data_IF_267929492572
#
_entry.id   IF_267929492572
#
_cell.length_a   1.000
_cell.length_b   1.000
_cell.length_c   1.000
_cell.angle_alpha   90.00
_cell.angle_beta   90.00
_cell.angle_gamma   90.00
#
_symmetry.space_group_name_H-M   'P 1'
#
loop_
_entity.id
_entity.type
_entity.pdbx_description
1 polymer ?
#
# COMPACT_ATOMS: atom_id res chain seq x y z
N UNK A 1 -19.28 -11.77 -17.81
CA UNK A 1 -18.28 -12.51 -16.52
C UNK A 1 -17.47 -11.22 -15.73
N UNK A 2 -16.84 -10.73 -16.44
CA UNK A 2 -16.28 -9.38 -15.81
C UNK A 2 -16.98 -8.30 -14.94
N UNK A 3 -18.47 -8.09 -15.37
CA UNK A 3 -19.10 -7.59 -14.43
C UNK A 3 -19.93 -7.99 -13.44
N UNK A 4 -20.02 -9.54 -13.21
CA UNK A 4 -20.34 -10.28 -12.34
C UNK A 4 -19.05 -9.97 -10.88
N UNK A 5 -17.82 -9.72 -11.14
CA UNK A 5 -16.63 -9.60 -9.90
C UNK A 5 -17.42 -8.28 -9.17
N UNK A 6 -17.56 -7.06 -9.71
CA UNK A 6 -17.71 -5.88 -8.88
C UNK A 6 -18.70 -6.63 -7.98
N UNK A 7 -19.86 -7.18 -8.61
CA UNK A 7 -21.65 -7.17 -7.72
C UNK A 7 -20.89 -8.60 -7.05
N UNK A 8 -20.06 -9.63 -7.05
CA UNK A 8 -19.83 -10.32 -6.38
C UNK A 8 -19.60 -9.90 -5.02
N UNK A 9 -17.90 -8.97 -5.35
CA UNK A 9 -16.99 -8.18 -4.58
C UNK A 9 -17.86 -7.47 -3.62
N UNK A 10 -19.19 -6.29 -3.95
CA UNK A 10 -19.71 -5.90 -3.25
C UNK A 10 -20.36 -6.38 -2.65
N UNK A 11 -21.00 -7.61 -2.67
CA UNK A 11 -21.70 -8.60 -2.04
C UNK A 11 -21.30 -9.12 -0.92
N UNK A 12 -20.10 -9.82 -1.31
CA UNK A 12 -18.95 -9.67 0.03
C UNK A 12 -18.98 -9.00 0.76
N UNK A 13 -18.54 -7.73 0.36
CA UNK A 13 -18.26 -7.00 1.22
C UNK A 13 -19.43 -6.40 2.65
N UNK A 14 -20.63 -6.71 1.71
CA UNK A 14 -21.95 -5.81 2.33
C UNK A 14 -22.41 -7.23 3.52
N UNK A 15 -22.05 -8.08 3.18
CA UNK A 15 -22.47 -9.52 3.90
C UNK A 15 -21.77 -10.05 5.13
N UNK A 16 -22.78 -10.63 5.91
CA UNK A 16 -21.59 -11.17 7.39
C UNK A 16 -21.44 -12.56 6.79
N UNK A 17 -19.62 -12.40 6.18
CA UNK A 17 -19.07 -13.91 5.82
C UNK A 17 -19.07 -14.98 7.07
N UNK A 18 -18.83 -14.22 8.50
CA UNK A 18 -18.79 -15.11 9.44
C UNK A 18 -19.77 -14.51 10.49
N UNK A 19 -20.67 -15.78 10.98
CA UNK A 19 -21.55 -15.33 12.13
C UNK A 19 -20.80 -15.33 13.20
N UNK A 20 -20.88 -13.97 14.08
CA UNK A 20 -19.93 -13.38 15.30
C UNK A 20 -19.10 -11.95 14.69
N UNK A 21 -18.39 -12.07 13.38
CA UNK A 21 -17.66 -10.78 13.29
C UNK A 21 -18.74 -9.84 12.58
N UNK A 22 -18.12 -8.65 12.93
CA UNK A 22 -18.88 -7.39 11.93
C UNK A 22 -18.78 -7.14 10.66
N UNK A 23 -19.54 -6.83 9.92
CA UNK A 23 -19.61 -6.70 8.46
C UNK A 23 -17.94 -6.01 8.15
N UNK A 24 -17.32 -6.39 6.91
CA UNK A 24 -16.47 -6.13 6.61
C UNK A 24 -16.40 -4.68 6.53
N UNK A 25 -17.26 -3.95 5.64
CA UNK A 25 -17.90 -2.68 6.01
C UNK A 25 -17.92 -1.79 7.02
N UNK A 26 -17.80 -2.85 8.37
CA UNK A 26 -17.87 -2.04 9.73
C UNK A 26 -16.89 -1.79 10.97
N UNK A 27 -15.69 -2.12 9.69
CA UNK A 27 -14.29 -2.34 10.34
C UNK A 27 -13.36 -1.15 9.30
N UNK A 28 -13.23 -0.11 10.20
CA UNK A 28 -12.81 0.97 9.74
C UNK A 28 -11.68 0.81 9.03
N UNK A 29 -10.82 -0.19 9.77
CA UNK A 29 -9.53 -0.44 8.70
C UNK A 29 -9.68 -1.00 7.11
N UNK A 30 -10.78 -2.11 7.43
CA UNK A 30 -10.65 -3.16 6.61
C UNK A 30 -10.95 -2.25 4.60
N UNK A 31 -11.74 -1.16 4.86
CA UNK A 31 -11.77 -0.34 3.61
C UNK A 31 -10.41 0.15 2.71
N UNK A 32 -8.94 0.20 3.71
CA UNK A 32 -7.79 0.86 3.56
C UNK A 32 -7.02 -0.95 3.13
N UNK A 33 -7.39 -2.01 3.69
CA UNK A 33 -6.90 -2.91 3.90
C UNK A 33 -7.31 -3.84 2.10
N UNK A 34 -8.19 -3.47 1.80
CA UNK A 34 -8.88 -4.25 0.88
C UNK A 34 -8.29 -3.63 -0.62
N UNK A 35 -8.28 -1.92 -0.09
CA UNK A 35 -7.49 -1.29 -1.72
C UNK A 35 -6.46 -1.36 -1.22
N UNK A 36 -5.34 -1.79 -0.56
CA UNK A 36 -4.12 -1.66 -0.32
C UNK A 36 -3.81 -2.92 -0.99
N UNK A 37 -4.37 -3.95 -0.19
CA UNK A 37 -4.05 -5.37 -0.79
C UNK A 37 -4.44 -6.08 -2.54
N UNK A 38 -5.53 -5.06 -2.96
CA UNK A 38 -5.93 -5.43 -4.22
C UNK A 38 -4.60 -4.81 -4.96
N UNK A 39 -3.95 -3.60 -4.58
CA UNK A 39 -3.40 -3.07 -5.46
C UNK A 39 -1.42 -4.11 -5.29
N UNK A 40 -1.83 -4.54 -4.11
CA UNK A 40 -0.28 -5.43 -3.79
C UNK A 40 -0.59 -6.56 -4.47
N UNK A 41 -1.63 -7.12 -4.67
CA UNK A 41 -2.09 -8.30 -5.79
C UNK A 41 -1.68 -7.83 -7.50
N UNK A 42 -2.26 -7.09 -7.46
CA UNK A 42 -2.22 -6.64 -9.16
C UNK A 42 -0.49 -5.83 -8.97
N UNK A 43 0.89 -6.14 -8.24
CA UNK A 43 1.69 -5.61 -9.00
C UNK A 43 2.54 -7.00 -8.90
N UNK A 44 1.89 -7.99 -8.15
CA UNK A 44 2.81 -9.03 -8.30
C UNK A 44 2.43 -10.11 -9.38
N UNK A 45 0.87 -9.88 -9.49
CA UNK A 45 -0.13 -10.92 -10.67
C UNK A 45 0.35 -9.92 -12.29
N UNK A 46 0.06 -9.16 -12.35
CA UNK A 46 0.51 -8.44 -13.75
C UNK A 46 2.03 -9.49 -14.30
N UNK A 47 3.56 -9.06 -13.55
CA UNK A 47 4.45 -9.74 -14.25
C UNK A 47 4.52 -10.82 -14.08
N UNK A 48 3.49 -11.76 -13.51
CA UNK A 48 3.66 -13.18 -13.56
C UNK A 48 3.13 -13.68 -14.52
N UNK A 49 2.14 -12.76 -14.92
CA UNK A 49 1.14 -13.32 -16.17
C UNK A 49 1.59 -12.97 -17.41
N UNK A 50 2.40 -12.03 -17.74
CA UNK A 50 3.77 -11.95 -18.86
C UNK A 50 4.82 -12.68 -18.60
N UNK A 51 5.65 -13.18 -17.76
CA UNK A 51 6.76 -14.02 -17.61
C UNK A 51 6.06 -15.95 -18.66
N UNK A 52 6.44 -15.69 -19.78
CA UNK A 52 6.21 -16.87 -20.95
C UNK A 52 6.47 -18.27 -20.04
N UNK A 53 7.44 -18.44 -19.41
CA UNK A 53 8.11 -19.67 -18.54
C UNK A 53 7.66 -19.16 -17.24
N UNK A 54 6.82 -19.22 -16.90
CA UNK A 54 5.82 -19.51 -15.33
C UNK A 54 6.66 -21.19 -15.20
N UNK A 55 7.61 -20.93 -14.04
CA UNK A 55 8.02 -22.15 -13.36
C UNK A 55 6.73 -22.23 -12.15
N UNK A 56 6.05 -23.34 -12.48
CA UNK A 56 4.40 -22.79 -12.36
C UNK A 56 4.55 -23.25 -10.95
N UNK A 57 4.04 -22.31 -10.17
CA UNK A 57 3.71 -22.45 -8.81
C UNK A 57 4.97 -22.04 -7.85
N UNK A 58 5.97 -21.11 -8.28
CA UNK A 58 7.41 -21.19 -6.83
C UNK A 58 6.91 -19.61 -7.05
N UNK A 59 6.15 -19.15 -5.67
CA UNK A 59 5.74 -17.89 -5.25
C UNK A 59 7.40 -17.93 -4.23
N UNK A 60 8.38 -17.03 -5.49
CA UNK A 60 9.85 -17.22 -4.65
C UNK A 60 9.72 -15.89 -3.23
N UNK A 61 10.29 -16.01 -2.34
CA UNK A 61 10.47 -15.47 -1.02
C UNK A 61 10.67 -13.47 -1.84
N UNK A 62 11.15 -13.46 -3.06
CA UNK A 62 11.17 -12.09 -2.92
C UNK A 62 9.72 -11.64 -3.63
N UNK A 63 9.12 -12.30 -4.13
CA UNK A 63 7.35 -12.02 -4.64
C UNK A 63 7.01 -11.73 -3.30
N UNK A 64 7.07 -12.76 -2.17
CA UNK A 64 6.18 -12.22 -1.32
C UNK A 64 6.80 -10.91 -0.69
N UNK A 65 8.36 -10.52 -0.55
CA UNK A 65 9.07 -9.35 -0.21
C UNK A 65 8.24 -8.25 -0.88
N UNK A 66 7.78 -8.34 -2.18
CA UNK A 66 7.29 -6.92 -2.76
C UNK A 66 5.95 -6.97 -2.74
N UNK A 67 5.09 -8.36 -2.84
CA UNK A 67 4.05 -8.11 -1.98
C UNK A 67 3.69 -7.23 -0.78
N UNK A 68 4.49 -7.72 0.21
CA UNK A 68 4.73 -7.45 2.08
C UNK A 68 4.75 -5.48 1.77
N UNK A 69 5.75 -5.27 0.98
CA UNK A 69 6.10 -3.95 0.64
C UNK A 69 5.09 -3.31 0.18
N UNK A 70 4.58 -3.68 -1.22
CA UNK A 70 3.21 -2.71 -1.63
C UNK A 70 2.26 -3.06 -1.11
N UNK A 71 2.17 -3.82 -0.14
CA UNK A 71 0.83 -4.00 0.43
C UNK A 71 0.79 -2.95 2.03
N UNK A 72 1.87 -3.18 2.64
CA UNK A 72 2.01 -1.71 3.92
C UNK A 72 1.93 -0.71 3.31
N UNK A 73 2.62 -0.41 1.98
CA UNK A 73 2.88 1.05 1.35
C UNK A 73 1.94 1.99 1.08
N UNK A 74 0.77 1.39 0.29
CA UNK A 74 -0.82 1.57 0.05
C UNK A 74 -1.45 1.61 1.04
N UNK A 75 -1.25 0.63 2.50
CA UNK A 75 -1.63 1.01 3.50
C UNK A 75 -1.62 1.90 4.28
N UNK A 76 -0.16 2.49 4.39
CA UNK A 76 -0.12 3.45 4.76
C UNK A 76 -0.40 4.97 4.52
N UNK A 77 -0.81 4.92 2.98
CA UNK A 77 -0.90 6.26 2.23
C UNK A 77 -1.92 6.02 2.36
N UNK A 78 -3.06 4.97 2.42
CA UNK A 78 -4.50 5.40 2.24
C UNK A 78 -5.07 5.35 3.89
N UNK A 79 -4.16 5.13 4.68
CA UNK A 79 -4.78 5.69 6.06
C UNK A 79 -3.91 7.00 6.71
N UNK A 80 -3.02 8.02 5.82
CA UNK A 80 -3.17 8.64 5.81
C UNK A 80 -3.50 9.81 4.95
N UNK A 81 -4.14 9.33 4.16
CA UNK A 81 -5.90 10.14 3.54
C UNK A 81 -6.76 10.05 4.48
N UNK A 82 -6.61 9.22 4.92
CA UNK A 82 -8.42 9.69 6.15
C UNK A 82 -7.84 10.53 7.07
N UNK A 83 -6.50 10.43 7.89
CA UNK A 83 -5.45 11.20 8.78
C UNK A 83 -5.96 12.66 8.43
N UNK A 84 -5.91 12.70 6.50
CA UNK A 84 -6.18 14.88 6.55
C UNK A 84 -7.87 14.92 6.92
N UNK A 85 -8.32 13.85 6.66
CA UNK A 85 -10.00 14.01 5.92
C UNK A 85 -10.23 13.63 7.33
N UNK A 86 -9.77 13.51 8.78
CA UNK A 86 -10.80 13.33 9.84
C UNK A 86 -11.46 14.34 10.34
N UNK A 87 -11.29 15.46 10.17
CA UNK A 87 -12.45 16.51 10.75
C UNK A 87 -13.46 16.53 9.89
N UNK A 88 -13.18 16.27 8.31
CA UNK A 88 -14.63 16.49 7.73
C UNK A 88 -15.44 15.08 7.88
N UNK A 89 -14.77 13.75 8.14
CA UNK A 89 -15.12 12.73 8.51
C UNK A 89 -15.92 12.47 10.10
N UNK A 90 -15.15 13.32 11.14
CA UNK A 90 -15.79 13.36 12.08
C UNK A 90 -17.06 13.93 12.10
N UNK A 91 -17.25 15.54 11.17
CA UNK A 91 -18.53 15.85 11.15
C UNK A 91 -19.75 14.80 10.47
N UNK A 92 -19.43 14.45 9.60
CA UNK A 92 -20.16 13.59 9.01
C UNK A 92 -20.03 12.04 9.42
N UNK A 93 -19.95 11.51 10.25
CA UNK A 93 -19.84 11.15 11.64
C UNK A 93 -19.18 8.88 10.40
N UNK A 94 -18.38 9.45 9.64
CA UNK A 94 -18.02 8.45 9.11
C UNK A 94 -16.96 7.61 9.89
N UNK A 95 -16.66 6.60 10.49
CA UNK A 95 -15.33 5.96 11.27
C UNK A 95 -14.08 5.48 10.76
N UNK A 96 -13.11 6.07 10.95
CA UNK A 96 -12.10 6.04 9.97
C UNK A 96 -11.19 5.59 10.99
N UNK A 97 -10.01 5.07 11.03
CA UNK A 97 -8.86 5.28 11.93
C UNK A 97 -8.85 6.11 13.03
N UNK A 98 -8.30 7.45 12.09
CA UNK A 98 -8.18 8.62 12.75
C UNK A 98 -9.11 9.23 13.64
N UNK A 99 -10.04 9.01 13.04
CA UNK A 99 -11.72 9.45 14.36
C UNK A 99 -11.41 8.69 15.03
N UNK A 100 -11.47 7.34 15.35
CA UNK A 100 -11.46 6.70 16.67
C UNK A 100 -10.07 6.71 17.43
N UNK A 101 -9.16 6.77 16.84
CA UNK A 101 -8.10 6.21 17.56
C UNK A 101 -7.10 7.85 17.91
N UNK A 102 -7.58 8.85 17.08
CA UNK A 102 -7.29 10.20 17.30
C UNK A 102 -5.62 10.25 16.23
N UNK A 103 -5.47 11.41 15.15
CA UNK A 103 -4.59 11.24 14.12
C UNK A 103 -3.65 11.49 14.57
N UNK A 104 -2.88 11.40 16.00
CA UNK A 104 -1.51 11.46 16.46
C UNK A 104 -1.24 9.67 16.78
N UNK A 105 -1.82 9.25 17.25
CA UNK A 105 -2.03 7.47 17.78
C UNK A 105 -1.42 7.26 16.32
N UNK A 106 -2.70 7.18 15.27
CA UNK A 106 -2.67 6.66 14.08
C UNK A 106 -1.15 7.05 13.50
N UNK A 107 -0.83 8.18 13.33
CA UNK A 107 0.23 8.49 12.64
C UNK A 107 1.69 8.26 13.14
N UNK A 108 1.72 7.51 14.73
CA UNK A 108 2.90 6.47 15.32
C UNK A 108 2.81 5.27 14.84
N UNK A 109 1.31 4.82 15.03
CA UNK A 109 1.03 3.25 14.15
C UNK A 109 1.80 3.38 12.52
N UNK A 110 1.63 4.70 11.85
CA UNK A 110 2.18 4.44 10.40
C UNK A 110 3.41 4.46 10.58
N UNK A 111 3.84 4.95 11.80
CA UNK A 111 5.93 5.23 11.27
C UNK A 111 6.22 3.82 11.62
N UNK A 112 5.46 3.18 12.77
CA UNK A 112 5.99 2.01 13.28
C UNK A 112 5.85 0.57 11.90
N UNK A 113 4.64 0.89 11.29
CA UNK A 113 4.35 -0.03 9.94
C UNK A 113 5.46 0.58 8.87
N UNK A 114 5.77 1.66 8.81
CA UNK A 114 6.46 2.26 7.73
C UNK A 114 8.40 1.33 8.31
N UNK A 115 8.37 1.80 9.39
CA UNK A 115 9.68 0.39 10.11
C UNK A 115 9.30 -0.90 9.54
N UNK A 116 8.77 -1.68 9.29
CA UNK A 116 8.26 -3.30 9.33
C UNK A 116 8.72 -3.29 7.68
N UNK A 117 8.73 -2.52 7.24
CA UNK A 117 9.26 -1.99 5.33
C UNK A 117 10.79 -2.96 5.37
N UNK A 118 11.44 -2.17 6.45
CA UNK A 118 12.75 -2.68 6.56
C UNK A 118 13.47 -3.96 6.37
N UNK A 119 11.86 -4.96 6.79
CA UNK A 119 12.24 -6.19 7.36
C UNK A 119 12.45 -6.87 6.11
N UNK A 120 12.25 -6.21 4.23
CA UNK A 120 12.42 -6.77 3.39
C UNK A 120 13.69 -6.61 2.59
N UNK A 121 14.45 -5.27 3.03
CA UNK A 121 15.41 -5.15 2.55
C UNK A 121 17.03 -6.56 2.12
N UNK A 122 16.77 -7.72 3.16
CA UNK A 122 17.74 -8.65 2.76
C UNK A 122 17.19 -9.25 1.24
N UNK A 123 15.83 -9.26 1.01
CA UNK A 123 15.80 -9.71 -0.10
C UNK A 123 16.10 -8.97 -0.97
N UNK A 124 15.89 -8.12 -1.75
CA UNK A 124 16.59 -7.17 -2.51
C UNK A 124 18.38 -7.03 -2.61
N UNK A 125 18.39 -6.35 -3.66
CA UNK A 125 20.15 -6.31 -4.35
C UNK A 125 20.20 -4.93 -4.88
N UNK A 126 21.69 -4.51 -4.97
CA UNK A 126 21.69 -3.46 -5.66
C UNK A 126 21.19 -1.94 -6.07
N UNK A 127 20.75 -1.38 -7.02
CA UNK A 127 19.48 -0.70 -7.59
C UNK A 127 18.45 -0.65 -6.77
N UNK A 128 17.89 -1.72 -6.51
CA UNK A 128 16.23 -2.41 -6.08
C UNK A 128 16.47 -2.57 -4.25
N UNK A 129 17.67 -2.83 -3.91
CA UNK A 129 17.85 -2.20 -2.21
C UNK A 129 17.91 -0.73 -2.06
N UNK A 130 18.39 0.00 -2.85
CA UNK A 130 18.95 1.55 -3.02
C UNK A 130 16.84 1.93 -2.76
N UNK A 131 16.28 1.81 -3.84
CA UNK A 131 14.85 2.16 -4.21
C UNK A 131 14.17 1.54 -2.94
N UNK A 132 13.77 0.57 -2.17
CA UNK A 132 13.40 0.15 -1.32
C UNK A 132 13.76 1.26 0.15
N UNK A 133 14.84 1.12 0.09
CA UNK A 133 15.62 2.17 1.24
C UNK A 133 15.34 3.68 0.99
N UNK A 134 14.79 4.32 0.18
CA UNK A 134 14.70 5.75 -0.39
C UNK A 134 13.25 5.56 -0.32
N UNK A 135 12.42 4.98 -0.55
CA UNK A 135 10.90 4.43 -0.52
C UNK A 135 10.50 4.86 1.14
N UNK A 136 11.56 3.40 1.63
CA UNK A 136 11.25 3.74 3.04
C UNK A 136 11.67 5.15 3.71
N UNK A 137 12.50 6.01 3.60
CA UNK A 137 13.04 7.28 4.05
C UNK A 137 11.97 8.19 3.38
N UNK A 138 11.64 8.03 2.51
CA UNK A 138 10.81 9.10 1.66
C UNK A 138 8.92 8.92 3.02
N UNK A 139 8.99 7.86 2.84
CA UNK A 139 8.00 7.25 4.06
C UNK A 139 8.06 7.71 5.10
N UNK A 140 8.65 8.19 5.65
CA UNK A 140 9.05 8.59 7.11
C UNK A 140 8.73 10.46 7.10
N UNK A 141 9.39 10.49 6.02
CA UNK A 141 8.86 12.45 5.69
C UNK A 141 8.19 12.84 5.56
N UNK A 142 6.73 12.02 4.88
CA UNK A 142 5.79 12.34 4.38
C UNK A 142 4.73 11.95 5.47
N UNK A 143 4.99 10.85 6.30
CA UNK A 143 4.12 10.34 7.50
C UNK A 143 4.31 11.70 8.65
N UNK A 144 5.50 12.13 8.80
CA UNK A 144 6.03 13.10 9.46
C UNK A 144 5.02 14.35 9.10
N UNK A 145 5.29 14.78 7.87
CA UNK A 145 4.75 16.14 7.42
C UNK A 145 3.20 16.53 7.26
N UNK A 146 2.79 15.25 7.08
CA UNK A 146 1.63 15.04 7.14
C UNK A 146 0.86 14.45 8.40
N UNK A 147 1.24 14.28 9.14
CA UNK A 147 0.90 14.38 10.85
C UNK A 147 0.38 15.50 11.17
N UNK A 148 0.14 16.91 10.65
CA UNK A 148 -0.39 18.20 10.85
C UNK A 148 -1.56 18.36 9.62
N UNK A 149 -2.64 19.01 9.34
CA UNK A 149 -3.44 19.12 8.49
C UNK A 149 -2.16 20.40 7.49
N UNK A 150 -2.35 20.10 6.17
CA UNK A 150 -1.37 20.68 5.22
C UNK A 150 -2.14 20.29 3.74
N UNK A 151 -1.82 20.91 2.93
CA UNK A 151 -2.44 21.13 1.27
C UNK A 151 -2.83 19.77 1.09
N UNK A 152 -4.06 19.74 0.38
CA UNK A 152 -4.17 17.91 -0.34
C UNK A 152 -3.59 17.95 -1.06
N UNK A 153 -3.03 18.78 -2.57
CA UNK A 153 -2.09 18.29 -3.35
C UNK A 153 -0.74 18.50 -3.06
N UNK A 154 -0.18 18.61 -2.07
CA UNK A 154 1.04 18.41 -1.37
C UNK A 154 1.01 16.78 -0.85
N UNK A 155 -0.19 16.06 -0.67
CA UNK A 155 -0.70 14.98 -0.38
C UNK A 155 -0.19 14.13 -1.42
N UNK A 156 -0.98 14.61 -2.23
CA UNK A 156 -0.98 13.57 -3.96
C UNK A 156 0.17 13.19 -4.37
N UNK A 157 1.04 14.63 -4.72
CA UNK A 157 2.14 14.95 -5.25
C UNK A 157 2.80 14.07 -4.66
N UNK A 158 3.20 14.06 -2.97
CA UNK A 158 3.77 13.43 -2.15
C UNK A 158 3.76 12.09 -2.34
N UNK A 159 2.21 11.05 -2.60
CA UNK A 159 2.16 9.58 -2.65
C UNK A 159 2.36 9.27 -3.96
N UNK A 160 1.81 10.39 -5.38
CA UNK A 160 2.20 9.83 -6.42
C UNK A 160 3.91 9.69 -7.55
N UNK A 161 4.56 11.13 -6.10
CA UNK A 161 5.87 11.05 -6.69
C UNK A 161 6.45 9.91 -6.04
N UNK A 162 6.01 9.09 -5.08
CA UNK A 162 6.63 7.51 -4.89
C UNK A 162 6.70 6.45 -5.86
N UNK A 163 5.42 6.29 -7.02
CA UNK A 163 5.39 5.79 -8.25
C UNK A 163 6.23 6.41 -9.30
N UNK A 164 6.71 7.51 -9.38
CA UNK A 164 7.67 8.38 -10.29
C UNK A 164 9.12 7.85 -9.87
N UNK A 165 9.11 7.52 -8.68
CA UNK A 165 10.24 7.63 -8.53
C UNK A 165 10.92 5.54 -8.82
N UNK A 166 9.91 4.90 -8.41
CA UNK A 166 9.87 3.67 -8.45
C UNK A 166 10.00 3.48 -9.84
N UNK A 167 9.20 3.80 -10.94
CA UNK A 167 9.60 4.33 -12.47
C UNK A 167 10.91 4.46 -13.17
N UNK A 168 11.30 5.39 -12.63
CA UNK A 168 12.79 5.90 -12.49
C UNK A 168 14.06 4.74 -12.43
N UNK A 169 13.67 4.51 -11.16
CA UNK A 169 14.99 3.45 -10.72
C UNK A 169 14.40 1.32 -11.58
N UNK A 170 13.39 1.43 -11.27
CA UNK A 170 13.08 0.39 -12.41
C UNK A 170 13.84 0.41 -14.13
N UNK A 171 13.28 1.31 -14.62
CA UNK A 171 13.94 1.73 -15.97
C UNK A 171 15.92 1.53 -15.57
N UNK A 172 16.49 1.97 -14.83
CA UNK A 172 17.95 2.27 -14.81
C UNK A 172 17.72 0.44 -14.30
N UNK A 173 17.68 0.12 -13.32
CA UNK A 173 18.17 -1.58 -13.44
C UNK A 173 17.83 -2.64 -14.57
N UNK A 174 16.56 -2.01 -15.34
CA UNK A 174 16.38 -2.57 -16.51
C UNK A 174 17.40 -2.36 -17.33
N UNK A 175 18.30 -0.71 -17.83
CA UNK A 175 19.34 -0.57 -18.65
C UNK A 175 20.82 -1.19 -18.06
N UNK A 176 20.54 -1.63 -16.60
CA UNK A 176 21.83 -2.27 -16.36
C UNK A 176 21.76 -4.15 -16.39
N UNK A 177 20.39 -4.62 -16.56
CA UNK A 177 20.32 -5.76 -16.66
C UNK A 177 20.82 -6.36 -18.47
N UNK A 178 20.31 -4.90 -19.37
CA UNK A 178 20.31 -5.06 -20.80
C UNK A 178 22.40 -4.75 -20.94
N UNK A 179 22.43 -3.81 -20.17
CA UNK A 179 23.82 -3.98 -20.72
C UNK A 179 25.02 -5.31 -20.08
N UNK A 180 24.42 -5.96 -19.58
CA UNK A 180 25.62 -7.58 -19.04
C UNK A 180 25.30 -8.53 -20.29
N UNK A 181 24.25 -8.53 -20.63
CA UNK A 181 24.16 -9.42 -21.96
C UNK A 181 24.33 -8.90 -23.64
#
# INVERSE_FOLDING_TARGET
LFLLIPIAVNAIYGTRLIPGLPRLKDIPVMKNFIVAFTWALVTIMIPAAFLSHPQAGTFSVLTFAVFYFMLMKTFIDTVLYDIRDEPGDRVNNVRTIPVLIGSKKTTEILLILNTTLLLVLPWFEGLSRLLVLVLTIYGYGYIFYFRERRDPLALDLCVEGECMLASLFLIGILDNLNAIW
#
